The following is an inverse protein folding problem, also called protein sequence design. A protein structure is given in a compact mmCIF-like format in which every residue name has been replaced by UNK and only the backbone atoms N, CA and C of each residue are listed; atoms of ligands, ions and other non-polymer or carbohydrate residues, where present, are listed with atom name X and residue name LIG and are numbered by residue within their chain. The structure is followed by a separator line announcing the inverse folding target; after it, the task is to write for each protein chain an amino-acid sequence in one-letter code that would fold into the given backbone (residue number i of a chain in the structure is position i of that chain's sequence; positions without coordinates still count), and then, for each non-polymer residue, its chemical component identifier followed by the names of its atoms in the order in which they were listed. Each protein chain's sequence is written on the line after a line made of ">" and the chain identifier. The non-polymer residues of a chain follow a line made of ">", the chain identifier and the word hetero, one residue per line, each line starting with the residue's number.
data_IF_595411428063
#
_entry.id   IF_595411428063
#
_cell.length_a   1.000
_cell.length_b   1.000
_cell.length_c   1.000
_cell.angle_alpha   90.00
_cell.angle_beta   90.00
_cell.angle_gamma   90.00
#
_symmetry.space_group_name_H-M   'P 1'
#
loop_
_entity.id
_entity.type
_entity.pdbx_description
1 polymer ?
#
# COMPACT_ATOMS: atom_id res chain seq x y z
N UNK A 1 20.83 20.84 16.18
CA UNK A 1 19.30 20.91 16.78
C UNK A 1 17.98 21.21 15.57
N UNK A 2 17.31 20.16 15.28
CA UNK A 2 16.22 20.12 14.60
C UNK A 2 15.02 20.80 14.61
N UNK A 3 13.92 21.27 14.30
CA UNK A 3 12.98 22.22 14.93
C UNK A 3 11.94 21.81 13.83
N UNK A 4 10.85 20.66 14.32
CA UNK A 4 9.71 20.65 13.12
C UNK A 4 8.46 20.20 14.03
N UNK A 5 7.48 19.66 13.73
CA UNK A 5 6.59 19.55 14.44
C UNK A 5 6.11 17.82 13.27
N UNK A 6 6.49 17.35 12.35
CA UNK A 6 6.18 16.40 11.36
C UNK A 6 7.44 15.46 12.10
N UNK A 7 6.36 13.88 11.57
CA UNK A 7 6.99 12.37 12.32
C UNK A 7 8.13 11.85 11.22
N UNK A 8 7.36 12.63 10.17
CA UNK A 8 8.69 11.75 8.50
C UNK A 8 9.96 12.95 9.30
N UNK A 9 10.24 13.71 10.01
CA UNK A 9 11.45 14.36 10.00
C UNK A 9 11.94 13.67 11.46
N UNK A 10 11.34 13.25 12.33
CA UNK A 10 11.69 12.50 13.34
C UNK A 10 12.45 11.13 12.61
N UNK A 11 11.40 10.44 11.80
CA UNK A 11 11.91 8.96 10.99
C UNK A 11 13.49 9.28 10.52
N UNK A 12 13.02 10.45 9.31
CA UNK A 12 14.76 10.46 9.16
C UNK A 12 15.80 10.89 9.96
N UNK A 13 15.31 11.71 10.88
CA UNK A 13 16.70 12.28 12.34
C UNK A 13 17.14 11.06 12.89
N UNK A 14 16.22 9.88 12.98
CA UNK A 14 16.60 8.43 14.21
C UNK A 14 17.38 7.99 12.78
N UNK A 15 17.09 7.80 11.34
CA UNK A 15 17.82 7.09 10.50
C UNK A 15 19.24 7.55 10.41
N UNK A 16 19.60 8.98 10.02
CA UNK A 16 20.97 9.90 9.59
C UNK A 16 21.35 9.57 11.13
N UNK A 17 21.33 9.40 11.81
CA UNK A 17 21.79 9.38 13.60
C UNK A 17 22.92 8.00 13.36
N UNK A 18 22.22 6.97 13.06
CA UNK A 18 23.01 5.78 12.61
C UNK A 18 24.53 5.98 11.58
N UNK A 19 24.10 6.71 10.84
CA UNK A 19 25.39 7.45 10.13
C UNK A 19 26.45 8.39 10.43
N UNK A 20 25.74 9.08 11.17
CA UNK A 20 26.40 10.59 11.91
C UNK A 20 27.36 9.92 13.03
N UNK A 21 27.81 8.78 12.96
CA UNK A 21 28.68 8.59 14.57
C UNK A 21 29.12 9.23 15.49
N UNK A 22 28.89 9.17 16.46
CA UNK A 22 29.09 10.32 17.83
C UNK A 22 28.30 11.94 17.98
N UNK A 23 27.25 11.77 16.93
CA UNK A 23 26.50 12.95 17.24
C UNK A 23 25.00 13.04 17.48
N UNK A 24 25.51 13.66 18.76
CA UNK A 24 23.87 13.80 19.21
C UNK A 24 23.15 14.75 18.70
N UNK A 25 21.95 13.93 17.78
CA UNK A 25 20.92 14.74 17.19
C UNK A 25 19.86 14.60 17.94
N UNK A 26 19.17 16.31 18.58
CA UNK A 26 17.80 16.55 19.04
C UNK A 26 16.97 17.11 18.11
N UNK A 27 15.64 16.61 18.58
CA UNK A 27 14.74 17.50 17.50
C UNK A 27 13.52 17.83 18.53
N UNK A 28 13.61 19.06 18.34
CA UNK A 28 12.53 20.23 19.10
C UNK A 28 11.41 19.58 18.68
N UNK A 29 10.29 19.13 18.71
CA UNK A 29 9.46 18.67 18.36
C UNK A 29 7.86 19.29 19.12
N UNK A 30 6.90 19.87 18.64
CA UNK A 30 5.66 20.35 18.61
C UNK A 30 5.65 22.18 19.13
N UNK A 31 4.68 22.46 19.87
CA UNK A 31 4.95 23.92 19.83
C UNK A 31 4.14 24.27 21.20
N UNK A 32 4.48 25.61 21.70
CA UNK A 32 4.38 25.97 22.93
C UNK A 32 4.61 25.07 24.36
N UNK A 33 3.44 24.63 24.78
CA UNK A 33 3.44 23.92 26.13
C UNK A 33 3.59 22.53 25.79
N UNK A 34 3.52 22.14 24.41
CA UNK A 34 4.02 20.92 24.13
C UNK A 34 5.16 20.59 23.88
N UNK A 35 5.73 21.45 23.46
CA UNK A 35 7.67 21.35 23.32
C UNK A 35 8.01 20.57 23.69
N UNK A 36 8.93 19.42 23.19
CA UNK A 36 9.28 18.50 23.49
C UNK A 36 10.95 18.72 22.70
N UNK A 37 11.82 17.72 23.58
CA UNK A 37 13.65 17.79 22.76
C UNK A 37 13.51 16.31 22.73
N UNK A 38 13.52 15.83 21.29
CA UNK A 38 13.74 13.91 21.30
C UNK A 38 15.03 13.70 20.84
N UNK A 39 15.91 12.78 21.84
CA UNK A 39 16.88 12.47 21.68
C UNK A 39 16.91 11.42 20.45
N UNK A 40 17.26 11.72 18.71
CA UNK A 40 17.11 10.89 17.66
C UNK A 40 17.85 9.74 17.40
N UNK A 41 19.33 10.18 18.13
CA UNK A 41 20.47 9.33 18.44
C UNK A 41 20.02 8.72 19.84
N UNK A 42 19.44 8.28 20.62
CA UNK A 42 19.56 7.45 21.62
C UNK A 42 17.58 6.46 21.27
N UNK A 43 16.77 7.23 20.55
CA UNK A 43 16.09 6.81 19.43
C UNK A 43 16.69 5.17 18.77
N UNK A 44 17.31 5.79 17.83
CA UNK A 44 18.61 5.24 16.90
C UNK A 44 19.42 3.93 17.71
N UNK A 45 19.62 3.57 19.45
CA UNK A 45 20.24 3.15 19.93
C UNK A 45 19.68 2.13 20.23
N UNK A 46 18.03 2.70 21.03
CA UNK A 46 16.93 1.62 21.30
C UNK A 46 16.32 0.57 20.53
N UNK A 47 16.23 1.62 19.09
CA UNK A 47 16.02 0.47 17.92
C UNK A 47 16.37 -0.64 17.17
N UNK A 48 17.56 -0.67 17.52
CA UNK A 48 18.93 -0.85 16.80
C UNK A 48 19.17 -0.29 15.00
N UNK A 49 20.71 -0.43 15.21
CA UNK A 49 20.78 0.57 13.69
C UNK A 49 20.22 0.16 12.48
N UNK A 50 20.01 -1.46 12.43
CA UNK A 50 19.15 -1.81 11.29
C UNK A 50 17.39 -1.21 11.56
N UNK A 51 16.96 -1.22 12.24
CA UNK A 51 15.64 -0.80 12.27
C UNK A 51 15.52 0.43 12.21
N UNK A 52 16.60 1.24 12.92
CA UNK A 52 16.38 2.72 12.55
C UNK A 52 16.94 3.39 11.72
N UNK A 53 18.03 2.93 10.64
CA UNK A 53 18.36 3.02 9.52
C UNK A 53 17.10 2.78 8.40
N UNK A 54 16.31 1.58 8.74
CA UNK A 54 15.14 1.04 7.86
C UNK A 54 13.87 2.01 7.93
N UNK A 55 13.68 2.71 8.95
CA UNK A 55 12.70 3.51 9.78
C UNK A 55 12.34 4.31 8.61
N UNK A 56 12.70 5.13 7.43
CA UNK A 56 11.93 6.14 6.55
C UNK A 56 11.52 5.01 5.60
N UNK A 57 12.27 4.02 5.41
CA UNK A 57 11.67 3.22 3.93
C UNK A 57 10.40 2.46 4.54
N UNK A 58 10.09 2.02 5.72
CA UNK A 58 8.77 1.23 6.70
C UNK A 58 8.07 2.56 6.57
N UNK A 59 8.39 3.99 6.98
CA UNK A 59 7.62 5.15 7.00
C UNK A 59 6.96 5.03 5.67
N UNK A 60 7.70 5.45 4.62
CA UNK A 60 6.75 5.32 3.18
C UNK A 60 6.21 4.41 2.80
N UNK A 61 6.69 3.23 3.03
CA UNK A 61 6.07 2.03 3.05
C UNK A 61 4.59 1.77 3.52
N UNK A 62 4.23 2.19 4.57
CA UNK A 62 3.09 1.79 5.82
C UNK A 62 2.07 3.37 5.26
N UNK A 63 2.60 3.99 4.44
CA UNK A 63 1.98 5.47 4.25
C UNK A 63 3.03 6.84 4.65
N UNK A 64 2.78 8.03 3.89
CA UNK A 64 3.12 9.30 4.21
C UNK A 64 2.23 10.26 2.99
N UNK A 65 3.05 11.36 3.12
CA UNK A 65 2.68 12.46 2.27
C UNK A 65 1.78 12.29 0.82
N UNK A 66 3.47 11.73 0.63
CA UNK A 66 3.14 10.97 -0.93
C UNK A 66 2.30 9.46 -1.44
N UNK A 67 2.58 8.94 -0.50
CA UNK A 67 2.67 7.27 -0.62
C UNK A 67 1.17 7.08 0.51
N UNK A 68 0.48 6.21 -0.51
CA UNK A 68 -0.62 6.11 0.55
C UNK A 68 -0.29 5.02 1.91
N UNK A 69 -1.62 4.90 2.41
CA UNK A 69 -1.92 4.24 3.83
C UNK A 69 -2.47 3.03 3.41
N UNK A 70 -2.32 1.33 3.89
CA UNK A 70 -3.09 0.28 3.73
C UNK A 70 -4.27 0.23 4.63
N UNK A 71 -5.65 0.47 4.09
CA UNK A 71 -6.58 0.71 4.77
C UNK A 71 -6.96 0.32 5.55
N UNK A 72 -7.58 0.90 6.84
CA UNK A 72 -7.86 0.48 8.32
C UNK A 72 -6.31 0.10 8.73
N UNK A 73 -5.25 0.24 8.06
CA UNK A 73 -3.98 0.10 9.35
C UNK A 73 -3.59 0.70 9.62
N UNK A 74 -3.40 1.02 10.70
CA UNK A 74 -2.16 2.63 11.29
C UNK A 74 -0.84 1.89 11.91
N UNK A 75 -0.18 3.00 11.86
CA UNK A 75 1.60 2.61 11.88
C UNK A 75 1.59 1.89 12.99
N UNK A 76 1.44 2.10 13.99
CA UNK A 76 1.25 0.98 15.49
C UNK A 76 1.05 -0.08 15.07
N UNK A 77 -0.03 -0.47 14.17
CA UNK A 77 -0.54 -2.23 13.97
C UNK A 77 0.75 -2.24 13.62
N UNK A 78 1.12 -1.56 11.97
CA UNK A 78 2.28 -1.85 10.92
C UNK A 78 3.62 -1.91 12.04
N UNK A 79 4.31 -1.10 12.55
CA UNK A 79 5.04 -1.44 13.68
C UNK A 79 5.14 -2.93 14.75
N UNK A 80 4.00 -2.73 15.07
CA UNK A 80 3.70 -3.95 15.64
C UNK A 80 4.61 -5.59 14.88
N UNK A 81 3.60 -5.53 13.39
CA UNK A 81 3.68 -6.84 12.64
C UNK A 81 5.65 -6.29 12.44
N UNK A 82 6.30 -5.69 11.95
CA UNK A 82 7.26 -5.51 12.19
C UNK A 82 8.32 -5.96 13.26
N UNK A 83 7.69 -6.07 14.67
CA UNK A 83 8.55 -6.64 15.58
C UNK A 83 8.44 -7.77 15.23
N UNK A 84 7.14 -8.46 15.31
CA UNK A 84 7.42 -10.03 14.96
C UNK A 84 7.65 -10.47 14.28
N UNK A 85 7.88 -9.96 12.62
CA UNK A 85 8.23 -10.33 11.28
C UNK A 85 9.55 -9.46 10.92
N UNK A 86 10.54 -9.78 11.60
CA UNK A 86 12.28 -9.16 11.36
C UNK A 86 12.57 -9.54 9.53
N UNK A 87 12.33 -10.25 9.04
CA UNK A 87 12.78 -10.72 7.71
C UNK A 87 12.38 -9.57 7.17
N UNK A 88 11.76 -8.64 7.06
CA UNK A 88 11.15 -7.33 6.43
C UNK A 88 12.17 -6.12 6.14
N UNK A 89 13.31 -6.32 7.42
CA UNK A 89 14.27 -5.53 8.01
C UNK A 89 15.31 -5.20 7.20
N UNK A 90 15.87 -5.98 6.89
CA UNK A 90 17.27 -6.38 5.53
C UNK A 90 16.51 -5.93 4.45
N UNK A 91 15.09 -5.98 3.96
CA UNK A 91 14.67 -5.51 2.72
C UNK A 91 14.39 -3.93 2.63
N UNK A 92 13.62 -3.45 3.96
CA UNK A 92 13.22 -2.27 4.03
C UNK A 92 15.19 -1.49 4.31
N UNK A 93 15.68 -1.55 4.91
CA UNK A 93 17.61 -1.41 4.79
C UNK A 93 18.36 -1.28 3.63
N UNK A 94 17.95 -2.21 2.51
CA UNK A 94 18.47 -2.36 1.32
C UNK A 94 18.08 -1.72 0.22
N UNK A 95 16.56 -1.45 0.42
CA UNK A 95 15.76 -0.05 -0.35
C UNK A 95 16.10 1.20 0.12
N UNK A 96 16.13 1.07 1.28
CA UNK A 96 16.94 2.37 2.07
C UNK A 96 17.71 2.80 1.34
N UNK A 97 19.15 2.20 1.24
CA UNK A 97 20.40 2.53 0.56
C UNK A 97 20.66 2.47 -0.86
N UNK A 98 19.94 1.56 -1.31
CA UNK A 98 20.41 0.99 -2.46
C UNK A 98 18.75 0.78 -3.33
N UNK A 99 18.58 1.95 -3.77
CA UNK A 99 16.87 1.27 -4.53
C UNK A 99 16.78 0.52 -5.68
N UNK A 100 17.85 0.70 -6.28
CA UNK A 100 17.75 -0.62 -7.09
C UNK A 100 17.94 -1.82 -7.20
N UNK A 101 18.76 -2.11 -6.08
CA UNK A 101 18.37 -3.57 -5.42
C UNK A 101 16.81 -4.26 -5.78
N UNK A 102 15.92 -3.57 -5.69
CA UNK A 102 14.67 -4.27 -6.00
C UNK A 102 14.13 -4.93 -6.55
N UNK A 103 14.02 -6.16 -6.34
CA UNK A 103 13.82 -7.69 -7.39
C UNK A 103 12.46 -8.06 -6.74
N UNK A 104 11.90 -9.18 -7.23
CA UNK A 104 10.93 -10.28 -6.99
C UNK A 104 11.22 -10.77 -5.53
N UNK A 105 12.49 -11.16 -4.38
CA UNK A 105 12.97 -11.55 -3.73
C UNK A 105 12.07 -10.70 -2.37
N UNK A 106 12.59 -9.24 -2.87
CA UNK A 106 12.39 -8.48 -2.05
C UNK A 106 10.77 -8.07 -1.98
N UNK A 107 10.06 -8.18 -3.15
CA UNK A 107 8.56 -8.21 -3.22
C UNK A 107 8.01 -9.66 -2.45
N UNK A 108 8.52 -10.43 -2.36
CA UNK A 108 8.13 -11.78 -2.16
C UNK A 108 8.13 -11.40 -0.02
N UNK A 109 8.82 -10.91 0.25
CA UNK A 109 9.13 -10.44 1.75
C UNK A 109 7.79 -9.50 2.28
N UNK A 110 7.81 -8.81 1.42
CA UNK A 110 6.85 -7.10 1.47
C UNK A 110 5.43 -7.90 1.15
N UNK A 111 5.50 -9.00 0.31
CA UNK A 111 3.82 -9.45 0.43
C UNK A 111 3.93 -10.21 1.66
N UNK A 112 4.34 -11.21 2.30
CA UNK A 112 4.43 -12.17 3.15
C UNK A 112 4.39 -11.04 4.52
N UNK A 113 4.67 -9.93 4.91
CA UNK A 113 4.28 -8.69 5.65
C UNK A 113 3.59 -8.17 5.70
N UNK A 114 2.72 -7.46 4.34
CA UNK A 114 1.38 -7.35 3.86
C UNK A 114 0.53 -8.32 4.06
N UNK A 115 0.45 -9.07 4.17
CA UNK A 115 -0.39 -10.45 4.65
C UNK A 115 -0.55 -10.37 5.56
N UNK A 116 0.19 -10.63 7.06
CA UNK A 116 0.17 -10.44 7.98
C UNK A 116 -0.30 -9.06 8.81
N UNK A 117 0.07 -7.93 8.01
CA UNK A 117 -0.49 -6.34 8.44
C UNK A 117 -2.38 -6.40 8.54
N UNK A 118 -2.71 -7.41 7.52
CA UNK A 118 -4.41 -7.80 6.86
C UNK A 118 -5.02 -8.72 7.69
N UNK A 119 -4.11 -9.48 8.08
CA UNK A 119 -4.46 -11.32 9.21
C UNK A 119 -3.31 -12.07 9.49
N UNK A 120 -2.69 -11.44 11.13
CA UNK A 120 -1.53 -12.21 11.68
C UNK A 120 -1.58 -13.83 11.61
N UNK A 121 -2.88 -14.25 11.60
CA UNK A 121 -2.59 -15.91 11.61
C UNK A 121 -3.17 -16.44 9.99
N UNK A 122 -3.17 -15.60 9.26
CA UNK A 122 -2.80 -15.91 7.73
C UNK A 122 -1.55 -16.61 7.43
N UNK A 123 -1.54 -18.15 6.91
CA UNK A 123 -0.42 -18.94 6.67
C UNK A 123 0.27 -19.06 4.99
N UNK A 124 -0.74 -18.12 4.25
CA UNK A 124 -0.34 -17.64 3.10
C UNK A 124 0.67 -16.50 3.20
N UNK A 125 1.71 -16.54 2.00
CA UNK A 125 2.78 -15.75 2.19
C UNK A 125 2.84 -14.53 0.94
N UNK A 126 1.87 -15.16 -0.06
CA UNK A 126 0.99 -13.86 -0.98
C UNK A 126 0.34 -13.20 -0.94
N UNK A 127 -0.20 -11.79 -0.90
CA UNK A 127 -1.59 -11.14 -0.93
C UNK A 127 -2.56 -11.69 -1.71
N UNK A 128 -2.42 -12.13 -3.18
CA UNK A 128 -3.52 -12.81 -4.19
C UNK A 128 -3.88 -13.75 -3.27
N UNK A 129 -3.06 -14.96 -2.87
CA UNK A 129 -3.76 -15.79 -2.00
C UNK A 129 -4.27 -15.82 -0.99
N UNK A 130 -3.78 -14.56 -0.37
CA UNK A 130 -4.41 -14.08 1.34
C UNK A 130 -5.58 -13.49 1.29
N UNK A 131 -6.06 -12.42 0.08
CA UNK A 131 -6.62 -11.91 -0.10
C UNK A 131 -8.21 -13.24 -0.86
N UNK A 132 -7.95 -13.91 -1.33
CA UNK A 132 -8.20 -14.90 -2.15
C UNK A 132 -9.35 -15.92 -0.78
N UNK A 133 -8.43 -16.21 0.29
CA UNK A 133 -8.38 -17.25 1.75
C UNK A 133 -9.38 -15.86 2.71
N UNK A 134 -8.91 -14.68 2.90
CA UNK A 134 -9.72 -14.46 3.92
C UNK A 134 -11.08 -13.98 3.66
N UNK A 135 -11.10 -13.46 1.93
CA UNK A 135 -12.26 -13.80 1.58
C UNK A 135 -13.58 -14.42 1.70
N UNK A 136 -13.18 -16.09 1.26
CA UNK A 136 -14.05 -16.72 1.19
C UNK A 136 -13.79 -17.29 2.45
N UNK A 137 -12.87 -17.60 3.88
CA UNK A 137 -13.45 -17.91 4.63
C UNK A 137 -13.68 -17.20 6.00
N UNK A 138 -13.54 -16.14 6.02
CA UNK A 138 -13.66 -14.61 6.92
C UNK A 138 -14.60 -14.10 6.78
N UNK A 139 -15.04 -13.93 5.53
CA UNK A 139 -16.02 -13.28 5.68
C UNK A 139 -15.74 -11.48 5.25
N UNK A 140 -14.67 -11.52 5.19
CA UNK A 140 -14.00 -10.14 5.51
C UNK A 140 -14.47 -8.86 4.23
N UNK A 141 -15.33 -7.54 4.65
CA UNK A 141 -15.28 -6.73 3.42
C UNK A 141 -14.34 -6.60 2.47
N UNK A 142 -14.34 -5.43 1.44
CA UNK A 142 -13.43 -5.40 0.15
C UNK A 142 -12.26 -4.87 0.84
N UNK A 143 -12.24 -3.61 2.07
CA UNK A 143 -11.76 -2.81 2.28
C UNK A 143 -10.89 -3.13 3.79
N UNK A 144 -11.14 -4.42 4.17
CA UNK A 144 -10.46 -5.18 5.00
C UNK A 144 -9.44 -6.41 4.70
N UNK A 145 -9.17 -6.61 3.31
CA UNK A 145 -8.29 -7.78 2.66
C UNK A 145 -7.50 -6.81 1.95
N UNK A 146 -6.34 -7.77 1.58
CA UNK A 146 -5.10 -7.22 1.04
C UNK A 146 -4.97 -6.84 0.00
N UNK A 147 -4.08 -5.76 -0.97
CA UNK A 147 -3.81 -5.53 -1.71
C UNK A 147 -3.39 -6.65 -3.21
N UNK A 148 -4.26 -6.28 -4.09
CA UNK A 148 -3.54 -7.48 -5.16
C UNK A 148 -2.23 -6.87 -5.50
N UNK A 149 -1.57 -8.21 -6.01
CA UNK A 149 0.05 -7.73 -6.57
C UNK A 149 0.36 -7.16 -7.08
N UNK A 150 -0.77 -6.31 -7.81
CA UNK A 150 0.19 -5.95 -8.97
C UNK A 150 -0.66 -4.49 -8.20
N UNK A 151 -1.56 -3.98 -8.25
CA UNK A 151 -1.68 -2.87 -6.88
C UNK A 151 -0.18 -2.73 -6.11
N UNK A 152 0.02 -3.72 -5.20
CA UNK A 152 1.15 -3.48 -4.13
C UNK A 152 2.29 -3.48 -4.86
N UNK A 153 2.43 -3.76 -6.18
CA UNK A 153 3.79 -3.54 -6.79
C UNK A 153 3.98 -2.49 -7.18
N UNK A 154 2.72 -0.95 -7.50
CA UNK A 154 3.12 -0.14 -7.82
C UNK A 154 3.18 0.85 -6.78
N UNK A 155 2.68 0.57 -5.89
CA UNK A 155 2.51 0.74 -4.04
C UNK A 155 4.31 0.76 -3.56
N UNK A 156 4.88 -0.38 -3.72
CA UNK A 156 6.08 -0.69 -3.71
C UNK A 156 7.01 0.36 -4.38
N UNK A 157 6.52 0.59 -5.47
CA UNK A 157 7.73 0.94 -6.30
C UNK A 157 7.65 2.78 -5.73
N UNK A 158 5.98 3.72 -5.60
CA UNK A 158 6.08 4.90 -4.93
C UNK A 158 6.48 5.06 -3.88
N UNK A 159 6.70 3.73 -2.93
CA UNK A 159 7.40 3.69 -1.46
C UNK A 159 8.77 4.07 -1.56
N UNK A 160 9.69 2.88 -2.84
CA UNK A 160 11.09 3.01 -2.74
C UNK A 160 11.05 4.34 -3.60
N UNK A 161 10.57 5.17 -4.37
CA UNK A 161 10.54 6.83 -4.71
C UNK A 161 11.37 7.71 -3.60
N UNK A 162 10.13 7.69 -2.24
CA UNK A 162 9.69 8.43 -1.36
C UNK A 162 11.17 7.58 -0.36
N UNK A 163 11.11 7.08 -0.25
CA UNK A 163 12.11 6.50 1.24
C UNK A 163 13.68 6.48 0.79
N UNK A 164 13.94 5.46 -0.87
CA UNK A 164 15.20 5.10 -1.03
C UNK A 164 15.36 6.21 -2.00
N UNK A 165 15.01 6.52 -3.03
CA UNK A 165 15.54 7.66 -4.20
C UNK A 165 15.29 8.76 -3.00
N UNK A 166 14.33 9.23 -2.72
CA UNK A 166 14.36 11.02 -1.85
C UNK A 166 15.07 10.93 -0.36
N UNK A 167 14.47 10.39 0.17
CA UNK A 167 14.96 10.33 1.61
C UNK A 167 16.37 9.68 1.88
N UNK A 168 16.25 8.36 1.14
CA UNK A 168 17.86 7.71 1.23
C UNK A 168 18.99 8.67 0.95
N UNK A 169 18.74 9.53 0.66
CA UNK A 169 19.95 10.58 -0.21
C UNK A 169 19.66 11.50 1.25
N UNK A 170 19.34 11.57 2.19
CA UNK A 170 19.38 13.11 3.18
C UNK A 170 20.95 13.72 3.46
N UNK A 171 22.11 12.95 3.19
CA UNK A 171 23.25 13.52 3.45
C UNK A 171 24.24 13.85 2.25
N UNK A 172 23.43 13.92 1.34
CA UNK A 172 24.36 13.84 0.01
C UNK A 172 24.06 15.91 0.02
N UNK A 173 24.75 16.60 -0.61
CA UNK A 173 24.50 17.79 -0.74
C UNK A 173 23.42 18.45 -1.81
N UNK A 174 23.71 17.44 -3.23
CA UNK A 174 22.81 17.68 -4.52
C UNK A 174 22.16 16.36 -4.57
N UNK A 175 21.37 15.88 -3.92
CA UNK A 175 21.04 14.31 -4.29
C UNK A 175 19.98 14.29 -5.67
N UNK A 176 20.28 13.48 -6.50
CA UNK A 176 19.67 13.21 -7.70
C UNK A 176 18.77 12.34 -7.91
N UNK A 177 17.21 12.70 -7.48
CA UNK A 177 16.13 11.52 -8.11
C UNK A 177 16.07 11.16 -9.28
N UNK A 178 15.22 9.86 -9.92
CA UNK A 178 14.90 9.36 -11.09
C UNK A 178 13.66 9.98 -11.56
N UNK A 179 13.22 10.26 -12.49
CA UNK A 179 11.91 10.27 -13.28
C UNK A 179 10.80 9.28 -12.39
N UNK A 180 10.01 10.33 -11.44
CA UNK A 180 8.62 9.19 -11.09
C UNK A 180 8.22 8.38 -12.17
N UNK A 181 8.09 8.36 -12.89
CA UNK A 181 7.21 7.80 -14.19
C UNK A 181 7.37 6.14 -14.24
N UNK A 182 8.56 5.80 -13.75
CA UNK A 182 9.07 4.14 -13.69
C UNK A 182 8.72 4.20 -12.24
N UNK A 183 8.22 4.89 -11.44
CA UNK A 183 8.20 4.54 -9.85
C UNK A 183 6.60 4.64 -9.42
N UNK A 184 5.83 3.77 -10.17
CA UNK A 184 4.29 4.07 -10.18
C UNK A 184 3.27 5.04 -10.24
N UNK A 185 3.81 6.28 -10.47
CA UNK A 185 3.58 7.19 -11.33
C UNK A 185 3.33 7.60 -12.50
N UNK A 186 2.43 8.60 -13.12
CA UNK A 186 1.75 8.84 -14.54
C UNK A 186 1.51 10.36 -14.94
N UNK A 187 1.75 11.34 -15.85
CA UNK A 187 1.44 11.98 -15.99
C UNK A 187 0.24 12.21 -16.59
N UNK A 188 -0.50 12.93 -16.43
CA UNK A 188 -2.03 13.26 -16.73
C UNK A 188 -1.51 14.42 -17.51
N UNK A 189 -2.49 14.81 -18.80
CA UNK A 189 -1.81 15.73 -19.33
C UNK A 189 -2.36 16.74 -18.87
N UNK A 190 -1.51 17.67 -18.45
CA UNK A 190 -1.73 19.34 -17.81
C UNK A 190 -1.40 19.07 -16.39
N UNK A 191 -2.11 17.62 -15.67
CA UNK A 191 -2.51 18.22 -14.34
C UNK A 191 -1.27 17.72 -13.57
N UNK A 192 -0.42 17.25 -13.27
CA UNK A 192 0.71 17.11 -12.92
C UNK A 192 1.03 15.57 -12.90
N UNK A 193 1.67 14.99 -11.90
CA UNK A 193 1.82 13.36 -11.37
C UNK A 193 0.41 13.32 -10.83
N UNK A 194 0.20 11.82 -11.17
CA UNK A 194 -0.67 11.20 -10.34
C UNK A 194 -0.38 9.50 -9.88
N UNK A 195 -0.73 9.01 -9.30
CA UNK A 195 -0.14 7.15 -9.27
C UNK A 195 -0.91 6.80 -10.29
N UNK A 196 0.11 6.16 -10.64
CA UNK A 196 -0.34 4.90 -11.16
C UNK A 196 -1.13 2.95 -10.85
N UNK A 197 -2.11 3.14 -10.65
CA UNK A 197 -2.99 1.99 -9.49
C UNK A 197 -2.39 1.01 -9.58
N UNK A 198 -2.44 0.21 -10.56
CA UNK A 198 -2.49 -0.93 -11.18
C UNK A 198 -2.40 -1.31 -12.19
N UNK A 199 -1.46 -2.67 -13.08
CA UNK A 199 -1.45 -2.71 -14.30
C UNK A 199 -2.94 -3.79 -14.87
N UNK A 200 -3.93 -4.10 -13.46
CA UNK A 200 -4.90 -4.77 -13.91
C UNK A 200 -6.01 -4.09 -14.29
N UNK A 201 -6.80 -4.59 -15.48
CA UNK A 201 -8.12 -3.91 -15.76
C UNK A 201 -9.19 -3.56 -14.80
N UNK A 202 -10.11 -2.78 -14.65
CA UNK A 202 -11.04 -2.56 -13.91
C UNK A 202 -12.05 -3.85 -13.87
N UNK A 203 -12.29 -4.22 -12.88
CA UNK A 203 -12.81 -5.43 -12.53
C UNK A 203 -14.44 -5.46 -13.34
N UNK A 204 -15.11 -4.67 -13.68
CA UNK A 204 -16.19 -4.28 -14.84
C UNK A 204 -15.92 -4.86 -16.16
N UNK A 205 -14.67 -4.00 -16.63
CA UNK A 205 -13.97 -4.36 -17.66
C UNK A 205 -13.75 -5.87 -18.07
N UNK A 206 -13.13 -6.63 -17.01
CA UNK A 206 -12.72 -7.72 -17.34
C UNK A 206 -13.60 -9.08 -16.77
N UNK A 207 -14.45 -8.59 -15.69
CA UNK A 207 -15.41 -10.05 -15.65
C UNK A 207 -17.09 -9.30 -16.46
N UNK A 208 -17.00 -10.12 -17.08
CA UNK A 208 -18.47 -9.81 -17.57
C UNK A 208 -19.48 -10.80 -16.88
N UNK A 209 -18.80 -11.81 -16.08
CA UNK A 209 -19.74 -11.75 -14.91
C UNK A 209 -20.45 -11.10 -14.05
N UNK A 210 -20.03 -9.80 -13.80
CA UNK A 210 -20.34 -8.86 -12.71
C UNK A 210 -21.55 -8.06 -13.61
N UNK A 211 -22.03 -8.23 -14.72
CA UNK A 211 -22.59 -7.94 -15.52
C UNK A 211 -24.42 -7.72 -15.18
N UNK A 212 -24.47 -6.71 -14.15
CA UNK A 212 -26.33 -6.93 -13.66
C UNK A 212 -26.89 -6.62 -15.34
N UNK A 213 -27.57 -7.35 -15.29
CA UNK A 213 -28.47 -6.90 -16.70
C UNK A 213 -29.90 -5.76 -16.06
N UNK A 214 -30.54 -6.10 -14.78
CA UNK A 214 -31.23 -5.62 -14.36
C UNK A 214 -33.08 -5.67 -15.04
N UNK A 215 -32.83 -7.02 -15.56
CA UNK A 215 -33.98 -7.41 -16.39
C UNK A 215 -35.09 -7.55 -15.09
N UNK A 216 -36.31 -7.35 -15.04
CA UNK A 216 -37.37 -7.64 -14.12
C UNK A 216 -38.09 -8.80 -14.44
N UNK A 217 -38.04 -9.49 -15.95
CA UNK A 217 -38.91 -10.26 -16.58
C UNK A 217 -38.62 -11.07 -17.81
N UNK A 218 -37.69 -12.23 -17.40
CA UNK A 218 -36.95 -12.60 -18.67
C UNK A 218 -35.52 -12.01 -19.09
N UNK A 219 -34.26 -12.48 -19.39
CA UNK A 219 -33.48 -11.92 -20.09
C UNK A 219 -33.85 -11.46 -21.59
N UNK A 220 -33.83 -10.91 -22.13
CA UNK A 220 -34.35 -10.73 -23.74
C UNK A 220 -33.29 -10.05 -24.77
N UNK A 221 -33.06 -10.89 -25.91
CA UNK A 221 -31.70 -10.50 -26.91
C UNK A 221 -31.35 -9.54 -26.71
N UNK A 222 -31.91 -7.98 -26.18
CA UNK A 222 -31.13 -6.72 -25.78
C UNK A 222 -30.47 -6.98 -24.41
N UNK A 223 -30.85 -8.00 -23.29
CA UNK A 223 -30.24 -7.86 -22.34
C UNK A 223 -28.43 -7.88 -22.26
N UNK A 224 -27.56 -8.00 -21.41
CA UNK A 224 -26.32 -7.20 -21.45
C UNK A 224 -25.81 -8.72 -20.90
N UNK A 225 -26.42 -9.50 -20.22
CA UNK A 225 -26.06 -11.14 -19.94
C UNK A 225 -26.15 -11.43 -21.29
N UNK A 226 -27.02 -11.51 -21.90
CA UNK A 226 -27.25 -12.55 -23.32
C UNK A 226 -26.65 -11.74 -24.24
N UNK A 227 -26.38 -10.60 -24.50
CA UNK A 227 -25.19 -10.04 -25.48
C UNK A 227 -24.14 -10.64 -25.15
N UNK A 228 -23.61 -11.08 -23.65
CA UNK A 228 -22.31 -11.12 -23.11
C UNK A 228 -22.02 -12.50 -22.99
N UNK A 229 -22.99 -13.35 -23.50
CA UNK A 229 -23.20 -14.69 -23.67
C UNK A 229 -23.21 -15.69 -22.23
N UNK A 230 -23.71 -14.83 -21.35
CA UNK A 230 -23.85 -14.91 -20.04
C UNK A 230 -25.33 -15.51 -19.08
N UNK A 231 -25.53 -16.51 -18.78
CA UNK A 231 -26.84 -16.71 -18.07
C UNK A 231 -26.93 -15.63 -17.17
N UNK A 232 -28.14 -15.54 -17.42
CA UNK A 232 -28.68 -14.97 -16.18
C UNK A 232 -29.40 -15.42 -14.84
N UNK A 233 -28.60 -14.89 -13.83
CA UNK A 233 -28.92 -15.30 -12.50
C UNK A 233 -29.91 -14.25 -12.21
N UNK A 234 -30.35 -14.73 -10.64
CA UNK A 234 -31.31 -14.14 -9.84
C UNK A 234 -30.99 -12.70 -9.20
N UNK A 235 -29.03 -12.51 -9.02
CA UNK A 235 -28.30 -11.80 -8.64
C UNK A 235 -28.45 -10.30 -9.51
N UNK A 236 -29.81 -10.86 -11.06
CA UNK A 236 -29.12 -9.76 -11.78
C UNK A 236 -30.34 -8.47 -11.75
N UNK A 237 -30.90 -8.84 -10.90
CA UNK A 237 -32.50 -8.66 -10.32
C UNK A 237 -32.20 -7.27 -8.89
N UNK A 238 -31.33 -7.58 -8.13
CA UNK A 238 -31.61 -6.63 -7.23
C UNK A 238 -30.50 -5.44 -7.03
N UNK A 239 -30.88 -4.10 -7.35
CA UNK A 239 -30.08 -2.93 -7.45
C UNK A 239 -29.26 -2.19 -6.21
N UNK A 240 -29.69 -2.80 -4.67
CA UNK A 240 -28.78 -3.08 -3.24
C UNK A 240 -27.86 -3.97 -3.37
N UNK A 241 -26.91 -3.82 -2.96
CA UNK A 241 -26.09 -4.84 -2.33
C UNK A 241 -25.25 -5.89 -3.19
N UNK A 242 -23.96 -4.81 -3.48
CA UNK A 242 -22.61 -5.53 -3.75
C UNK A 242 -22.12 -5.84 -2.30
N UNK A 243 -22.97 -6.91 -1.82
CA UNK A 243 -21.75 -7.44 -0.80
C UNK A 243 -22.68 -8.92 -0.13
N UNK A 244 -23.61 -9.36 -0.54
CA UNK A 244 -24.54 -11.11 0.03
C UNK A 244 -24.75 -12.22 -0.98
N UNK A 245 -23.60 -12.52 -2.09
CA UNK A 245 -24.14 -13.98 -2.81
C UNK A 245 -22.49 -14.83 -3.13
N UNK A 246 -21.71 -14.98 -2.26
CA UNK A 246 -20.63 -15.97 -2.02
C UNK A 246 -20.66 -17.01 -1.16
N UNK A 247 -21.63 -16.21 -0.12
CA UNK A 247 -21.99 -17.14 0.91
C UNK A 247 -22.58 -18.61 1.25
N UNK A 248 -24.27 -18.59 0.35
CA UNK A 248 -25.17 -19.41 0.84
C UNK A 248 -25.54 -20.31 -1.11
N UNK A 249 -24.73 -20.76 -1.28
CA UNK A 249 -25.46 -22.51 -2.33
C UNK A 249 -24.15 -23.10 -2.12
N UNK A 250 -23.78 -23.68 -0.72
CA UNK A 250 -22.89 -25.09 -0.77
C UNK A 250 -24.03 -26.04 -0.62
N UNK A 251 -24.51 -26.62 -1.92
CA UNK A 251 -24.55 -27.82 -2.70
C UNK A 251 -25.30 -27.90 -4.00
N UNK A 252 -24.66 -27.74 -5.01
CA UNK A 252 -24.46 -28.94 -6.11
C UNK A 252 -23.36 -28.42 -7.51
N UNK A 253 -22.79 -29.72 -7.72
CA UNK A 253 -22.01 -30.19 -8.39
C UNK A 253 -20.99 -29.22 -9.15
N UNK A 254 -19.68 -28.99 -8.53
CA UNK A 254 -18.43 -29.19 -9.29
C UNK A 254 -19.01 -29.11 -10.83
N UNK A 255 -18.49 -27.26 -11.60
CA UNK A 255 -18.01 -27.82 -12.66
C UNK A 255 -16.97 -26.38 -13.04
N UNK A 256 -16.75 -25.65 -11.46
CA UNK A 256 -15.90 -24.18 -11.18
C UNK A 256 -14.41 -24.58 -11.39
N UNK A 257 -14.14 -25.90 -10.80
CA UNK A 257 -12.36 -26.02 -10.62
C UNK A 257 -11.42 -25.41 -11.86
N UNK A 258 -11.85 -25.08 -13.04
CA UNK A 258 -10.91 -24.14 -13.82
C UNK A 258 -10.79 -22.97 -14.10
N UNK A 259 -11.91 -21.90 -14.14
CA UNK A 259 -12.15 -20.41 -14.07
C UNK A 259 -12.23 -19.89 -12.72
N UNK A 260 -12.01 -20.10 -11.82
CA UNK A 260 -11.82 -19.31 -10.65
C UNK A 260 -11.10 -18.21 -10.63
N UNK A 261 -9.75 -18.16 -11.73
CA UNK A 261 -8.61 -17.07 -11.46
C UNK A 261 -9.19 -15.84 -11.89
N UNK A 262 -10.11 -15.38 -12.93
CA UNK A 262 -10.59 -14.41 -13.21
C UNK A 262 -11.31 -13.20 -12.19
N UNK A 263 -11.92 -13.83 -11.51
CA UNK A 263 -12.61 -12.63 -10.83
C UNK A 263 -12.52 -12.08 -9.37
N UNK A 264 -11.06 -12.61 -8.53
CA UNK A 264 -9.99 -12.12 -7.89
C UNK A 264 -8.94 -10.74 -7.84
N UNK A 265 -9.00 -10.06 -9.42
CA UNK A 265 -7.97 -9.34 -9.43
C UNK A 265 -8.39 -7.61 -9.37
N UNK A 266 -9.64 -6.99 -9.09
CA UNK A 266 -9.95 -6.06 -9.22
C UNK A 266 -10.48 -5.63 -8.38
N UNK A 267 -10.51 -4.61 -7.00
CA UNK A 267 -10.77 -4.11 -6.62
C UNK A 267 -9.97 -3.54 -5.37
N UNK A 268 -9.25 -2.02 -5.31
CA UNK A 268 -8.86 -1.43 -4.10
C UNK A 268 -9.13 -0.29 -4.07
N UNK A 269 -9.56 0.19 -2.70
CA UNK A 269 -9.56 1.14 -2.40
C UNK A 269 -8.34 1.93 -1.21
N UNK A 270 -7.25 2.88 -2.01
CA UNK A 270 -6.30 3.60 -0.91
C UNK A 270 -7.01 5.00 -0.87
N UNK A 271 -6.74 5.33 0.41
CA UNK A 271 -7.22 6.37 1.18
C UNK A 271 -6.34 7.47 0.94
N UNK A 272 -7.01 8.50 -0.55
CA UNK A 272 -6.25 9.52 -0.90
C UNK A 272 -6.48 10.85 0.37
N UNK A 273 -5.47 11.24 0.98
CA UNK A 273 -5.87 12.52 1.47
C UNK A 273 -5.28 13.42 0.13
N UNK A 274 -6.25 14.55 0.38
CA UNK A 274 -5.79 15.86 -0.97
C UNK A 274 -4.74 16.82 -0.37
N UNK A 275 -3.62 16.84 -1.14
CA UNK A 275 -2.27 17.49 -1.16
C UNK A 275 -3.18 19.37 -1.26
N UNK A 276 -3.27 19.48 -0.10
CA UNK A 276 -3.29 20.79 0.10
C UNK A 276 -2.19 21.73 -0.57
N UNK A 277 -1.95 23.06 -1.39
CA UNK A 277 -0.88 23.44 -1.94
C UNK A 277 -0.02 23.91 -0.55
N UNK A 278 0.92 23.65 -0.69
CA UNK A 278 2.32 23.76 0.16
C UNK A 278 3.44 23.51 -0.90
N UNK A 279 3.51 24.49 -1.96
CA UNK A 279 4.18 24.84 -2.89
C UNK A 279 4.22 26.62 -3.14
N UNK A 280 4.69 27.28 -2.52
CA UNK A 280 4.90 28.89 -2.63
C UNK A 280 5.38 29.35 -1.04
N UNK A 281 6.39 29.63 -1.35
CA UNK A 281 7.05 30.87 -0.45
C UNK A 281 7.99 30.22 0.48
N UNK A 282 9.11 29.94 0.12
CA UNK A 282 10.46 30.58 1.04
C UNK A 282 11.10 31.17 0.13
N UNK A 283 11.01 32.71 -0.16
CA UNK A 283 12.30 33.43 -0.68
C UNK A 283 12.69 34.64 0.45
N UNK A 284 13.80 34.31 0.35
CA UNK A 284 14.55 35.31 1.23
C UNK A 284 14.40 36.15 2.25
N UNK A 285 14.84 35.43 3.76
CA UNK A 285 15.60 37.05 4.31
C UNK A 285 16.04 35.94 5.34
#
# INVERSE_FOLDING_TARGET
>A
MLRTVDTGVLDLAVSTAVCLADTAIWVAFGTGKHLRHIPAHDIAKELGYEKARALPMFHAFTGCDTVLSFAGRGKKTAFDIWKSFDEVTPVFSSLMTDPSTFNDDCMSVLEAYVVLLYDRTCTETTVDSARKNIFTTKDRSMDNIPPTKAALLQHTKRAIYQGGYVWGQALVRCPVSPSPNTHGWQKSGGQGWQPFWTLLPEAVASCSELLKCGCKKGCPRQCKCVRAAHKCTSLCRDTSDMMYAIGHDYEQECFLCHHIHRVWLCQWVMVAFPAEESFSSYRQE
#
